data_IF_522695426726
#
_entry.id   IF_522695426726
#
_cell.length_a   1.000
_cell.length_b   1.000
_cell.length_c   1.000
_cell.angle_alpha   90.00
_cell.angle_beta   90.00
_cell.angle_gamma   90.00
#
_symmetry.space_group_name_H-M   'P 1'
#
loop_
_entity.id
_entity.type
_entity.pdbx_description
1 polymer ?
#
# COMPACT_ATOMS: atom_id res chain seq x y z
N UNK A 1 20.66 17.48 29.26
CA UNK A 1 21.35 18.33 28.15
C UNK A 1 20.64 17.91 27.16
N UNK A 2 19.77 19.02 26.13
CA UNK A 2 19.17 18.53 25.35
C UNK A 2 20.12 18.25 23.83
N UNK A 3 19.86 17.16 23.23
CA UNK A 3 21.43 17.86 22.01
C UNK A 3 20.63 18.46 21.05
N UNK A 4 21.70 19.87 20.89
CA UNK A 4 20.93 20.65 19.84
C UNK A 4 21.29 20.00 18.27
N UNK A 5 20.88 20.94 17.20
CA UNK A 5 20.89 20.03 15.80
C UNK A 5 21.32 21.34 14.62
N UNK A 6 21.60 21.45 14.01
CA UNK A 6 21.50 22.13 12.95
C UNK A 6 20.15 23.07 11.98
N UNK A 7 20.00 24.27 11.97
CA UNK A 7 18.49 24.69 11.26
C UNK A 7 18.77 23.94 9.41
N UNK A 8 17.63 23.20 9.27
CA UNK A 8 17.54 22.53 7.63
C UNK A 8 17.78 23.70 6.98
N UNK A 9 17.13 24.68 7.26
CA UNK A 9 17.32 26.06 6.00
C UNK A 9 19.22 26.99 6.15
N UNK A 10 19.27 27.72 7.31
CA UNK A 10 20.63 28.23 7.62
C UNK A 10 21.83 26.99 8.16
N UNK A 11 21.72 25.95 8.47
CA UNK A 11 22.95 25.17 9.06
C UNK A 11 23.01 25.97 10.46
N UNK A 12 22.62 26.65 11.12
CA UNK A 12 22.80 27.48 12.32
C UNK A 12 22.63 26.52 13.42
N UNK A 13 23.62 26.34 14.46
CA UNK A 13 23.25 25.59 15.27
C UNK A 13 21.74 26.00 16.26
N UNK A 14 21.18 25.04 16.84
CA UNK A 14 19.52 25.64 17.63
C UNK A 14 19.25 24.02 18.55
N UNK A 15 18.72 24.54 19.73
CA UNK A 15 18.04 23.41 19.85
C UNK A 15 16.57 23.05 19.94
N UNK A 16 15.91 24.16 19.22
CA UNK A 16 14.47 24.18 18.68
C UNK A 16 14.15 22.82 17.51
N UNK A 17 13.72 21.57 17.98
CA UNK A 17 13.22 20.87 17.05
C UNK A 17 11.37 21.05 16.84
N UNK A 18 10.92 21.13 14.95
CA UNK A 18 9.95 20.60 15.37
C UNK A 18 8.42 20.26 16.03
N UNK A 19 7.60 20.86 16.05
CA UNK A 19 6.92 20.39 17.52
C UNK A 19 6.01 19.09 17.27
N UNK A 20 5.89 18.46 15.55
CA UNK A 20 5.39 17.90 15.04
C UNK A 20 5.89 16.42 15.15
N UNK A 21 7.05 16.18 14.31
CA UNK A 21 7.66 15.11 14.59
C UNK A 21 8.72 14.97 15.21
N UNK A 22 9.51 16.06 15.77
CA UNK A 22 10.86 16.29 16.98
C UNK A 22 12.19 15.71 15.81
N UNK A 23 11.93 15.63 14.70
CA UNK A 23 13.17 14.89 13.74
C UNK A 23 14.39 16.30 13.16
N UNK A 24 13.91 17.21 12.84
CA UNK A 24 14.42 18.42 12.43
C UNK A 24 14.35 19.58 13.23
N UNK A 25 15.06 20.50 13.15
CA UNK A 25 15.22 21.45 13.50
C UNK A 25 15.25 22.56 12.70
N UNK A 26 15.01 23.92 13.68
CA UNK A 26 14.79 25.48 12.97
C UNK A 26 15.27 26.39 14.41
N UNK A 27 16.02 27.05 13.45
CA UNK A 27 16.04 28.92 14.11
C UNK A 27 14.62 29.60 15.13
N UNK A 28 13.55 29.58 14.34
CA UNK A 28 12.70 29.91 14.97
C UNK A 28 11.59 29.36 13.38
N UNK A 29 10.30 30.38 13.66
CA UNK A 29 9.10 29.44 12.94
C UNK A 29 9.17 30.42 11.52
N UNK A 30 10.19 31.06 11.27
CA UNK A 30 10.32 31.58 9.52
C UNK A 30 11.56 30.39 9.23
N UNK A 31 11.85 30.15 9.92
CA UNK A 31 12.82 28.61 8.71
C UNK A 31 11.54 27.43 8.78
N UNK A 32 10.93 27.34 9.65
CA UNK A 32 10.02 26.42 10.03
C UNK A 32 9.11 26.56 8.75
N UNK A 33 8.21 27.54 8.59
CA UNK A 33 7.74 28.04 7.22
C UNK A 33 8.23 27.78 5.87
N UNK A 34 9.24 28.51 5.89
CA UNK A 34 10.00 28.55 4.49
C UNK A 34 10.43 26.82 4.28
N UNK A 35 10.79 26.30 5.04
CA UNK A 35 10.79 24.81 4.83
C UNK A 35 9.12 23.96 5.13
N UNK A 36 8.14 24.26 5.19
CA UNK A 36 7.11 23.34 5.72
C UNK A 36 6.64 22.82 4.45
N UNK A 37 6.43 23.35 3.45
CA UNK A 37 5.95 23.17 1.84
C UNK A 37 6.54 21.47 1.39
N UNK A 38 8.00 21.46 1.73
CA UNK A 38 8.52 19.97 1.49
C UNK A 38 8.55 18.94 2.79
N UNK A 39 8.64 19.51 4.21
CA UNK A 39 8.80 18.41 5.54
C UNK A 39 6.95 18.41 5.33
N UNK A 40 6.27 18.91 5.26
CA UNK A 40 4.48 19.03 5.98
C UNK A 40 4.31 16.90 5.58
N UNK A 41 4.67 16.65 4.28
CA UNK A 41 4.04 14.99 3.78
C UNK A 41 5.28 14.26 4.57
N UNK A 42 6.11 14.59 5.21
CA UNK A 42 7.19 13.89 5.77
C UNK A 42 7.30 13.95 7.09
N UNK A 43 6.35 14.76 7.92
CA UNK A 43 6.64 15.57 9.27
C UNK A 43 5.11 14.64 10.04
N UNK A 44 5.84 13.27 10.85
CA UNK A 44 5.15 12.18 11.62
C UNK A 44 5.69 12.38 12.76
N UNK A 45 4.88 11.97 13.78
CA UNK A 45 5.77 11.36 15.13
C UNK A 45 6.11 9.89 15.31
N UNK A 46 7.00 9.51 14.21
CA UNK A 46 7.21 7.94 14.20
C UNK A 46 8.41 7.77 12.97
N UNK A 47 9.56 7.95 13.37
CA UNK A 47 10.23 7.64 12.13
C UNK A 47 10.68 5.96 12.43
N UNK A 48 11.48 5.63 11.27
CA UNK A 48 12.13 3.91 11.20
C UNK A 48 13.26 4.22 11.77
N UNK A 49 13.28 2.87 12.60
CA UNK A 49 14.63 2.33 13.17
C UNK A 49 14.85 0.46 12.82
N UNK A 50 15.77 0.09 12.74
CA UNK A 50 16.09 -1.40 12.69
C UNK A 50 17.03 -1.27 14.21
N UNK A 51 16.40 -3.11 14.31
CA UNK A 51 16.76 -4.02 14.89
C UNK A 51 17.10 -4.85 14.67
N UNK A 52 18.08 -5.83 15.28
CA UNK A 52 18.43 -6.85 15.00
C UNK A 52 17.30 -8.63 14.56
N UNK A 53 16.39 -8.04 15.80
CA UNK A 53 15.64 -9.13 16.05
C UNK A 53 14.36 -8.69 14.97
N UNK A 54 13.87 -7.55 15.08
CA UNK A 54 12.58 -6.99 14.79
C UNK A 54 12.76 -6.60 13.32
N UNK A 55 13.90 -6.39 12.50
CA UNK A 55 14.02 -5.68 11.43
C UNK A 55 13.73 -4.15 11.91
N UNK A 56 12.94 -3.53 10.25
CA UNK A 56 12.42 -2.13 10.41
C UNK A 56 11.28 -1.62 11.10
N UNK A 57 11.40 -1.19 12.05
CA UNK A 57 10.07 -0.68 12.70
C UNK A 57 9.61 0.62 13.26
N UNK A 58 8.47 1.13 13.38
CA UNK A 58 8.60 2.62 13.98
C UNK A 58 8.79 3.08 15.40
N UNK A 59 9.28 3.96 15.49
CA UNK A 59 9.34 4.53 17.30
C UNK A 59 8.86 5.58 17.38
N UNK A 60 8.43 5.93 18.45
CA UNK A 60 7.70 7.26 18.35
C UNK A 60 8.83 8.56 18.49
N UNK A 61 8.57 9.36 18.21
CA UNK A 61 9.53 10.66 18.43
C UNK A 61 9.21 11.67 19.20
N UNK A 62 7.99 11.49 20.12
CA UNK A 62 7.59 12.02 21.30
C UNK A 62 6.23 11.52 21.43
N UNK A 63 6.04 12.01 22.76
CA UNK A 63 4.50 11.31 23.28
C UNK A 63 3.63 11.55 22.47
N UNK A 64 2.39 10.82 22.04
CA UNK A 64 1.35 10.54 21.12
C UNK A 64 0.14 10.24 21.76
N UNK A 65 -0.79 11.23 21.73
CA UNK A 65 -2.11 11.89 22.63
C UNK A 65 -2.95 10.62 21.75
N UNK A 66 -4.25 10.20 22.58
CA UNK A 66 -5.10 9.35 22.23
C UNK A 66 -5.59 10.01 21.32
N UNK A 67 -6.10 9.18 20.18
CA UNK A 67 -6.74 9.45 18.90
C UNK A 67 -6.20 10.28 17.92
N UNK A 68 -4.29 10.50 18.10
CA UNK A 68 -3.79 10.95 16.79
C UNK A 68 -3.48 10.09 15.88
N UNK A 69 -3.10 11.12 14.52
CA UNK A 69 -2.98 10.29 13.55
C UNK A 69 -1.91 10.18 13.22
N UNK A 70 -0.97 8.44 13.24
CA UNK A 70 0.52 8.12 13.31
C UNK A 70 0.55 8.11 12.28
N UNK A 71 0.07 7.69 10.84
CA UNK A 71 0.68 6.90 9.58
C UNK A 71 -0.80 7.16 8.43
N UNK A 72 -0.88 7.71 7.80
CA UNK A 72 -1.77 7.16 6.71
C UNK A 72 -0.65 7.06 5.36
N UNK A 73 -1.67 5.81 4.66
CA UNK A 73 -0.99 5.22 3.70
C UNK A 73 -2.02 4.62 2.78
N UNK A 74 -1.88 5.40 1.42
CA UNK A 74 -2.64 4.68 0.25
C UNK A 74 -1.62 3.23 0.09
N UNK A 75 -3.06 1.78 -0.08
CA UNK A 75 -2.24 0.48 -0.52
C UNK A 75 -1.52 0.81 -2.18
N UNK A 76 -0.67 -0.47 -1.87
CA UNK A 76 0.88 -0.01 -2.85
C UNK A 76 -0.21 -1.41 -4.26
N UNK A 77 -0.92 -2.14 -3.58
CA UNK A 77 -2.01 -3.24 -4.45
C UNK A 77 -3.22 -3.37 -3.77
N UNK A 78 -3.95 -3.65 -4.34
CA UNK A 78 -5.27 -3.87 -4.07
C UNK A 78 -5.78 -4.85 -4.94
N UNK A 79 -6.24 -6.41 -4.46
CA UNK A 79 -7.08 -7.18 -5.39
C UNK A 79 -7.58 -8.46 -4.48
N UNK A 80 -8.80 -9.19 -5.03
CA UNK A 80 -8.91 -10.59 -4.36
C UNK A 80 -8.04 -11.40 -3.85
N UNK A 81 -8.06 -12.27 -2.64
CA UNK A 81 -7.69 -13.21 -1.68
C UNK A 81 -7.92 -14.13 -2.81
N UNK A 82 -6.64 -15.20 -2.12
CA UNK A 82 -6.34 -16.96 -3.35
C UNK A 82 -7.22 -17.34 -3.45
N UNK A 83 -8.46 -17.43 -2.40
CA UNK A 83 -9.73 -18.42 -2.45
C UNK A 83 -10.87 -16.95 -2.20
N UNK A 84 -11.78 -17.06 -2.94
CA UNK A 84 -13.26 -15.96 -2.57
C UNK A 84 -14.10 -16.16 -3.82
N UNK A 85 -15.19 -15.79 -2.88
CA UNK A 85 -16.55 -15.66 -3.52
C UNK A 85 -16.35 -14.77 -4.62
N UNK A 86 -16.98 -14.92 -6.23
CA UNK A 86 -16.63 -13.39 -7.27
C UNK A 86 -16.85 -12.16 -6.81
N UNK A 87 -16.04 -11.62 -6.73
CA UNK A 87 -15.78 -10.47 -6.62
C UNK A 87 -15.74 -9.04 -7.94
N UNK A 88 -15.93 -8.10 -7.51
CA UNK A 88 -15.95 -7.12 -9.00
C UNK A 88 -14.69 -6.50 -8.82
N UNK A 89 -13.76 -6.83 -10.13
CA UNK A 89 -12.44 -6.77 -10.20
C UNK A 89 -12.15 -4.91 -10.30
N UNK A 90 -13.18 -4.10 -10.22
CA UNK A 90 -13.25 -2.74 -10.06
C UNK A 90 -12.91 -2.13 -9.02
N UNK A 91 -13.67 -2.55 -7.90
CA UNK A 91 -14.21 -1.92 -6.54
C UNK A 91 -13.91 -3.02 -5.50
N UNK A 92 -13.97 -4.63 -5.72
CA UNK A 92 -13.43 -5.49 -4.93
C UNK A 92 -14.60 -5.63 -4.05
N UNK A 93 -15.69 -5.28 -4.53
CA UNK A 93 -17.68 -5.98 -3.98
C UNK A 93 -17.77 -7.21 -4.11
N UNK A 94 -18.85 -7.90 -3.72
CA UNK A 94 -19.31 -8.92 -4.08
C UNK A 94 -20.20 -8.91 -5.07
N UNK A 95 -19.68 -9.93 -6.88
CA UNK A 95 -20.12 -9.40 -7.74
C UNK A 95 -21.05 -10.94 -7.76
N UNK A 96 -22.50 -10.47 -8.71
CA UNK A 96 -23.34 -11.58 -9.01
C UNK A 96 -23.38 -12.41 -10.30
N UNK A 97 -22.54 -11.99 -11.13
CA UNK A 97 -21.71 -12.29 -12.54
C UNK A 97 -22.59 -11.80 -13.22
N UNK A 98 -23.87 -10.98 -13.44
CA UNK A 98 -24.67 -10.19 -13.85
C UNK A 98 -23.75 -9.94 -15.30
N UNK A 99 -22.60 -9.10 -14.96
CA UNK A 99 -21.90 -8.03 -15.82
C UNK A 99 -20.47 -8.65 -16.37
N UNK A 100 -20.40 -9.13 -17.22
CA UNK A 100 -19.30 -9.92 -17.53
C UNK A 100 -18.57 -8.52 -18.28
N UNK A 101 -17.09 -8.59 -17.67
CA UNK A 101 -16.25 -7.36 -18.43
C UNK A 101 -16.29 -7.44 -20.20
N UNK A 102 -16.45 -6.69 -21.20
CA UNK A 102 -16.44 -7.01 -22.33
C UNK A 102 -15.09 -7.50 -23.15
N UNK A 103 -14.02 -6.91 -22.19
CA UNK A 103 -12.37 -7.44 -22.55
C UNK A 103 -12.44 -8.94 -22.42
N UNK A 104 -12.21 -8.41 -20.92
CA UNK A 104 -11.61 -9.88 -20.53
C UNK A 104 -12.45 -10.92 -20.05
N UNK A 105 -13.69 -10.75 -20.06
CA UNK A 105 -14.74 -11.19 -18.64
C UNK A 105 -14.92 -11.74 -17.57
N UNK A 106 -13.78 -11.12 -16.74
CA UNK A 106 -14.23 -11.24 -15.29
C UNK A 106 -15.45 -10.53 -14.95
N UNK A 107 -16.34 -11.10 -13.83
CA UNK A 107 -17.43 -10.05 -13.84
C UNK A 107 -17.35 -8.84 -12.93
N UNK A 108 -17.81 -7.77 -13.02
CA UNK A 108 -17.77 -6.74 -12.43
C UNK A 108 -19.30 -6.38 -11.79
N UNK A 109 -19.58 -4.46 -11.13
CA UNK A 109 -20.66 -4.49 -11.04
C UNK A 109 -21.67 -3.69 -12.34
N UNK A 110 -20.78 -3.29 -13.40
CA UNK A 110 -21.15 -2.62 -14.67
C UNK A 110 -20.24 -1.99 -15.32
N UNK A 111 -20.63 -0.93 -16.06
CA UNK A 111 -19.44 0.05 -16.89
C UNK A 111 -18.53 0.84 -16.17
N UNK A 112 -19.02 1.51 -15.32
CA UNK A 112 -18.65 1.80 -14.49
C UNK A 112 -17.14 1.20 -13.72
N UNK A 113 -17.20 0.52 -13.05
CA UNK A 113 -15.98 -0.56 -12.81
C UNK A 113 -15.36 -1.15 -14.46
N UNK A 114 -15.88 -1.45 -15.20
CA UNK A 114 -14.94 -1.70 -16.66
C UNK A 114 -14.23 -0.64 -17.13
N UNK A 115 -14.02 0.72 -16.83
CA UNK A 115 -13.30 1.73 -17.07
C UNK A 115 -12.64 2.08 -15.94
N UNK A 116 -12.21 1.28 -14.85
CA UNK A 116 -11.96 1.51 -13.18
C UNK A 116 -10.64 1.38 -13.85
N UNK A 117 -9.43 2.46 -13.05
CA UNK A 117 -8.20 2.37 -13.13
C UNK A 117 -7.78 0.86 -12.65
N UNK A 118 -8.64 0.29 -11.27
CA UNK A 118 -8.15 -0.52 -10.41
C UNK A 118 -7.88 -1.94 -11.88
N UNK A 119 -8.81 -1.99 -12.58
CA UNK A 119 -8.86 -3.12 -13.31
C UNK A 119 -8.21 -2.82 -14.52
N UNK A 120 -8.45 -1.66 -15.64
CA UNK A 120 -7.97 -1.65 -16.61
C UNK A 120 -6.33 -2.05 -17.17
N UNK A 121 -5.71 -1.75 -16.26
CA UNK A 121 -4.46 -2.39 -16.79
C UNK A 121 -4.00 -3.86 -16.84
N UNK A 122 -4.47 -4.41 -15.78
CA UNK A 122 -4.90 -6.14 -16.30
C UNK A 122 -5.85 -6.75 -17.20
N UNK A 123 -7.09 -5.73 -17.28
CA UNK A 123 -7.86 -5.93 -18.54
C UNK A 123 -7.19 -6.04 -19.89
N UNK A 124 -6.64 -4.89 -20.14
CA UNK A 124 -5.84 -4.48 -21.46
C UNK A 124 -4.73 -5.77 -21.79
N UNK A 125 -3.58 -6.22 -20.56
CA UNK A 125 -3.06 -7.27 -20.87
C UNK A 125 -4.12 -8.64 -21.28
N UNK A 126 -5.09 -9.22 -20.33
CA UNK A 126 -5.78 -10.00 -20.48
C UNK A 126 -6.59 -10.14 -22.61
N UNK A 127 -6.78 -8.70 -22.68
CA UNK A 127 -7.49 -8.71 -23.89
C UNK A 127 -6.66 -8.95 -24.67
N UNK A 128 -5.13 -7.98 -24.88
CA UNK A 128 -3.79 -8.24 -25.62
C UNK A 128 -3.77 -9.74 -26.09
N UNK A 129 -3.51 -10.73 -24.93
CA UNK A 129 -3.52 -12.01 -25.00
C UNK A 129 -4.35 -12.57 -25.43
N UNK A 130 -5.65 -12.39 -25.69
CA UNK A 130 -7.20 -13.24 -25.67
C UNK A 130 -7.64 -13.83 -24.36
N UNK A 131 -7.44 -13.58 -23.51
CA UNK A 131 -7.55 -14.45 -22.21
C UNK A 131 -8.92 -13.54 -22.27
N UNK A 132 -9.79 -14.53 -21.57
CA UNK A 132 -11.25 -14.46 -21.15
C UNK A 132 -11.25 -15.13 -19.84
N UNK A 133 -12.16 -14.85 -18.74
CA UNK A 133 -11.98 -15.12 -17.58
C UNK A 133 -13.58 -16.18 -17.89
N UNK A 134 -13.92 -17.32 -17.28
CA UNK A 134 -14.72 -18.32 -16.77
C UNK A 134 -15.42 -18.60 -16.14
N UNK A 135 -15.68 -17.57 -15.15
CA UNK A 135 -15.98 -17.66 -13.86
C UNK A 135 -17.46 -17.89 -13.70
N UNK A 136 -17.91 -19.28 -12.83
CA UNK A 136 -19.00 -20.21 -12.14
C UNK A 136 -19.44 -19.43 -10.97
N UNK A 137 -20.35 -19.65 -10.47
CA UNK A 137 -21.28 -19.85 -8.85
C UNK A 137 -21.70 -21.25 -8.80
N UNK A 138 -20.64 -21.76 -8.38
CA UNK A 138 -20.85 -23.81 -8.04
C UNK A 138 -20.63 -24.16 -6.31
N UNK A 139 -21.28 -22.41 -5.76
CA UNK A 139 -21.04 -22.24 -4.22
C UNK A 139 -19.78 -22.73 -3.81
N UNK A 140 -18.62 -23.00 -4.22
CA UNK A 140 -17.36 -23.44 -4.10
C UNK A 140 -16.69 -21.71 -4.43
N UNK A 141 -15.38 -21.98 -3.16
CA UNK A 141 -14.47 -21.01 -3.29
C UNK A 141 -13.67 -20.55 -4.59
N UNK A 142 -13.82 -19.97 -5.16
CA UNK A 142 -13.06 -19.86 -6.52
C UNK A 142 -11.53 -19.87 -6.31
N UNK A 143 -10.78 -20.30 -6.86
CA UNK A 143 -9.13 -20.44 -7.12
C UNK A 143 -8.48 -19.56 -8.50
N UNK A 144 -9.78 -19.04 -9.41
CA UNK A 144 -9.37 -18.64 -10.23
C UNK A 144 -9.10 -16.57 -9.79
N UNK A 145 -9.22 -16.23 -8.77
CA UNK A 145 -8.90 -15.06 -8.46
C UNK A 145 -7.68 -15.13 -7.81
N UNK A 146 -6.91 -16.58 -7.72
CA UNK A 146 -5.78 -16.34 -7.47
C UNK A 146 -4.52 -15.65 -7.86
N UNK A 147 -4.63 -15.26 -9.13
CA UNK A 147 -3.57 -14.93 -10.21
C UNK A 147 -3.57 -13.14 -10.09
N UNK A 148 -4.74 -13.11 -10.04
CA UNK A 148 -5.35 -11.41 -10.42
C UNK A 148 -4.46 -10.16 -8.87
N UNK A 149 -4.10 -10.93 -7.76
CA UNK A 149 -3.40 -9.69 -6.76
C UNK A 149 -2.40 -9.96 -7.42
N UNK A 150 -0.96 -10.64 -7.21
CA UNK A 150 0.02 -11.27 -8.31
C UNK A 150 0.17 -10.72 -9.23
N UNK A 151 -0.58 -10.48 -10.25
CA UNK A 151 -1.03 -10.08 -11.54
C UNK A 151 -0.56 -8.56 -11.73
N UNK A 152 -1.63 -7.91 -10.30
CA UNK A 152 -1.71 -6.34 -10.06
C UNK A 152 0.05 -6.18 -9.68
N UNK A 153 0.15 -6.50 -8.93
CA UNK A 153 1.51 -6.21 -8.22
C UNK A 153 2.83 -6.03 -9.58
N UNK A 154 2.80 -7.25 -10.36
CA UNK A 154 3.96 -7.37 -11.14
C UNK A 154 3.42 -6.11 -12.35
N UNK A 155 2.34 -5.70 -12.69
CA UNK A 155 1.84 -4.31 -13.48
C UNK A 155 2.03 -3.36 -12.98
N UNK A 156 2.61 -3.24 -12.15
CA UNK A 156 3.37 -1.92 -11.21
C UNK A 156 3.80 -1.31 -11.56
N UNK A 157 3.71 0.17 -12.06
CA UNK A 157 4.55 1.35 -12.53
C UNK A 157 6.03 1.30 -12.21
N UNK A 158 7.04 1.63 -12.86
CA UNK A 158 8.86 1.55 -12.32
C UNK A 158 8.38 2.23 -11.10
N UNK A 159 8.43 3.38 -10.89
CA UNK A 159 8.56 3.92 -9.11
C UNK A 159 7.60 2.90 -8.36
N UNK A 160 6.14 2.51 -7.92
CA UNK A 160 5.87 1.44 -7.68
C UNK A 160 6.09 0.43 -7.40
N UNK A 161 6.96 0.07 -8.97
CA UNK A 161 7.47 -1.55 -8.16
C UNK A 161 8.96 -1.23 -7.70
N UNK A 162 9.75 -0.55 -7.55
CA UNK A 162 10.52 -0.25 -6.61
C UNK A 162 10.37 0.00 -5.57
N UNK A 163 8.96 0.42 -5.07
CA UNK A 163 8.57 0.80 -3.69
C UNK A 163 8.56 -0.70 -3.08
N UNK A 164 7.64 -1.73 -4.40
CA UNK A 164 6.98 -3.09 -3.58
C UNK A 164 8.20 -4.16 -3.70
N UNK A 165 9.59 -3.87 -4.41
CA UNK A 165 10.56 -4.70 -4.43
C UNK A 165 11.21 -4.13 -2.89
N UNK A 166 11.12 -3.27 -2.21
CA UNK A 166 11.96 -3.40 -0.34
C UNK A 166 10.61 -3.80 0.13
N UNK A 167 9.42 -4.37 0.15
CA UNK A 167 8.75 -4.94 1.00
C UNK A 167 9.19 -6.86 1.50
N UNK A 168 8.68 -7.11 2.82
CA UNK A 168 9.70 -8.07 3.22
C UNK A 168 8.42 -8.87 2.89
N UNK A 169 9.25 -10.38 2.11
CA UNK A 169 8.62 -11.66 2.01
C UNK A 169 8.71 -12.08 3.05
N UNK A 170 7.27 -12.66 3.72
CA UNK A 170 7.33 -13.51 5.31
C UNK A 170 6.88 -15.00 4.53
N UNK A 171 7.22 -14.82 3.54
CA UNK A 171 6.65 -16.57 3.25
C UNK A 171 7.63 -18.00 4.42
N UNK A 172 8.91 -17.77 4.49
CA UNK A 172 9.16 -18.57 5.25
C UNK A 172 8.61 -19.26 6.29
N UNK A 173 8.25 -17.87 6.83
CA UNK A 173 7.46 -18.04 8.35
C UNK A 173 5.63 -18.60 8.21
N UNK A 174 5.19 -17.82 6.78
CA UNK A 174 4.16 -18.41 6.30
C UNK A 174 3.85 -19.54 6.05
N UNK A 175 4.92 -20.54 5.49
CA UNK A 175 4.89 -21.87 5.23
C UNK A 175 4.45 -23.04 6.42
N UNK A 176 4.95 -22.32 7.09
CA UNK A 176 4.37 -22.86 8.38
C UNK A 176 2.79 -22.83 9.66
N UNK A 177 2.42 -21.91 8.79
CA UNK A 177 0.72 -21.87 9.05
C UNK A 177 -0.24 -22.16 8.14
N UNK A 178 -1.18 -22.62 9.44
CA UNK A 178 -3.13 -23.37 8.58
C UNK A 178 -2.88 -22.63 7.17
N UNK A 179 -2.51 -21.26 6.78
CA UNK A 179 -2.76 -20.81 5.48
C UNK A 179 -2.47 -20.80 4.61
N UNK A 180 -1.27 -21.27 4.66
CA UNK A 180 -0.39 -21.86 3.61
C UNK A 180 -0.55 -23.30 3.28
N UNK A 181 -0.90 -24.01 4.10
CA UNK A 181 -1.46 -25.60 4.03
C UNK A 181 -2.67 -25.45 2.46
N UNK A 182 -3.21 -24.73 3.28
CA UNK A 182 -4.59 -24.74 1.87
C UNK A 182 -4.28 -24.67 1.14
N UNK A 183 -3.76 -23.89 1.00
CA UNK A 183 -2.62 -23.71 -0.88
C UNK A 183 -2.13 -25.36 -1.29
N UNK A 184 -1.92 -26.38 -0.38
CA UNK A 184 -1.56 -27.79 -1.12
C UNK A 184 -2.57 -28.52 -1.63
#
# INVERSE_FOLDING_TARGET
>A
MSAGGKCVVCSQHTERKCGGCKSVFYCGREHQKSHWSTHRPECRPVRVHEHPVLGRHLVATRDIKQGELIIRESPLVIGPKTVSTPICLGCCKPADLSYPCPGCAWPLCGVACSSSAAHQVECDLMQAKGYRAEITVDNQPLPDYAFITPLRALLLPPNKLKVFRTLQSHLEKRKKTSLYQVLK
#
